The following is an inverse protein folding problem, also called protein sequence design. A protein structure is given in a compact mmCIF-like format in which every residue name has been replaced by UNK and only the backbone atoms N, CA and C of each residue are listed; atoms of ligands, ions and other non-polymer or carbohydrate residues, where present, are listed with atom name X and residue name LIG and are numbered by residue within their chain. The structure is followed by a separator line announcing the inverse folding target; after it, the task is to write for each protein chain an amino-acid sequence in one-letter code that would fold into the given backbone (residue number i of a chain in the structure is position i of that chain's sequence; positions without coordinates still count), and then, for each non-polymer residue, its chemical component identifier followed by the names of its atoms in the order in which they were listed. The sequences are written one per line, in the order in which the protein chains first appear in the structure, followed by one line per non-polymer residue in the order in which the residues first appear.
data_IF_689736146474
#
_entry.id   IF_689736146474
#
_cell.length_a   1.000
_cell.length_b   1.000
_cell.length_c   1.000
_cell.angle_alpha   90.00
_cell.angle_beta   90.00
_cell.angle_gamma   90.00
#
_symmetry.space_group_name_H-M   'P 1'
#
loop_
_entity.id
_entity.type
_entity.pdbx_description
1 polymer ?
#
# COMPACT_ATOMS: atom_id res chain seq x y z
N UNK A 1 15.16 -1.61 14.18
CA UNK A 1 15.17 -2.12 15.70
C UNK A 1 13.32 -3.39 15.16
N UNK A 2 12.21 -2.46 14.52
CA UNK A 2 11.14 -3.20 14.13
C UNK A 2 11.38 -4.06 12.81
N UNK A 3 12.59 -4.49 12.44
CA UNK A 3 12.28 -4.77 11.16
C UNK A 3 12.78 -6.32 10.47
N UNK A 4 12.33 -6.98 12.05
CA UNK A 4 12.49 -8.81 12.02
C UNK A 4 10.68 -9.36 12.03
N UNK A 5 10.98 -10.45 11.68
CA UNK A 5 9.32 -11.18 11.43
C UNK A 5 8.89 -10.89 10.01
N UNK A 6 8.04 -10.40 9.94
CA UNK A 6 6.94 -10.15 8.67
C UNK A 6 7.56 -8.82 7.84
N UNK A 7 8.69 -7.84 8.30
CA UNK A 7 8.55 -6.53 7.74
C UNK A 7 10.08 -6.82 7.40
N UNK A 8 10.37 -5.48 6.85
CA UNK A 8 11.80 -5.14 6.26
C UNK A 8 13.19 -5.68 7.27
N UNK A 9 14.08 -5.73 6.42
CA UNK A 9 15.19 -6.09 7.76
C UNK A 9 15.42 -5.28 8.36
N UNK A 10 16.08 -5.36 9.33
CA UNK A 10 16.41 -4.57 10.56
C UNK A 10 17.75 -3.68 9.88
N UNK A 11 17.88 -1.86 10.02
CA UNK A 11 18.82 -1.06 9.43
C UNK A 11 20.04 -1.49 10.17
N UNK A 12 20.40 -2.44 11.36
CA UNK A 12 21.24 -2.76 11.96
C UNK A 12 22.27 -3.58 11.05
N UNK A 13 21.30 -4.98 11.15
CA UNK A 13 21.84 -6.09 10.66
C UNK A 13 22.12 -5.75 8.79
N UNK A 14 21.09 -4.79 8.16
CA UNK A 14 21.60 -4.44 6.71
C UNK A 14 22.94 -3.93 6.54
N UNK A 15 23.55 -3.12 7.61
CA UNK A 15 24.49 -2.25 7.62
C UNK A 15 25.30 -3.38 8.27
N UNK A 16 25.58 -4.30 9.53
CA UNK A 16 26.73 -5.41 9.27
C UNK A 16 26.81 -6.36 8.05
N UNK A 17 25.77 -6.68 7.75
CA UNK A 17 25.44 -7.61 6.40
C UNK A 17 26.75 -6.71 5.09
N UNK A 18 25.79 -5.69 5.25
CA UNK A 18 26.91 -4.99 3.70
C UNK A 18 28.32 -4.47 3.99
N UNK A 19 28.44 -4.13 5.35
CA UNK A 19 30.17 -4.10 5.62
C UNK A 19 30.72 -5.58 5.45
N UNK A 20 30.28 -6.23 6.05
CA UNK A 20 30.83 -7.86 5.68
C UNK A 20 30.76 -8.15 4.14
N UNK A 21 29.83 -7.77 3.28
CA UNK A 21 29.84 -7.74 1.39
C UNK A 21 31.27 -6.59 1.34
N UNK A 22 32.09 -6.02 2.28
CA UNK A 22 32.79 -5.27 1.56
C UNK A 22 32.31 -3.79 0.86
N UNK A 23 31.05 -3.26 1.14
CA UNK A 23 30.34 -1.39 1.13
C UNK A 23 30.75 -1.27 2.45
N UNK A 24 31.33 -0.01 2.08
CA UNK A 24 31.73 1.29 2.53
C UNK A 24 30.55 2.14 2.84
N UNK A 25 30.32 1.59 4.50
CA UNK A 25 28.87 2.71 4.97
C UNK A 25 29.31 4.11 5.41
N UNK A 26 28.12 5.09 5.11
CA UNK A 26 28.30 6.26 6.19
C UNK A 26 27.89 5.91 6.74
N UNK A 27 27.53 5.44 8.29
CA UNK A 27 26.40 5.50 8.99
C UNK A 27 27.38 5.80 10.70
N UNK A 28 26.68 6.07 11.68
CA UNK A 28 27.31 5.93 12.92
C UNK A 28 26.18 4.86 13.93
N UNK A 29 27.36 3.54 14.04
CA UNK A 29 26.41 2.40 14.27
C UNK A 29 26.25 2.76 15.64
N UNK A 30 27.08 3.34 16.33
CA UNK A 30 27.06 3.52 18.14
C UNK A 30 24.99 3.93 17.96
N UNK A 31 24.99 4.79 17.04
CA UNK A 31 23.93 5.79 17.13
C UNK A 31 22.68 4.64 16.68
N UNK A 32 22.87 3.71 15.92
CA UNK A 32 21.74 2.43 15.88
C UNK A 32 21.45 1.98 17.30
N UNK A 33 22.42 1.51 17.67
CA UNK A 33 22.39 0.92 18.97
C UNK A 33 21.17 1.93 20.12
N UNK A 34 21.53 3.20 20.20
CA UNK A 34 20.94 3.98 21.42
C UNK A 34 19.20 4.19 20.49
N UNK A 35 19.02 4.47 19.09
CA UNK A 35 18.06 4.24 18.69
C UNK A 35 17.02 3.00 18.16
N UNK A 36 17.76 1.66 18.86
CA UNK A 36 16.91 0.66 18.86
C UNK A 36 16.81 0.27 20.11
N UNK A 37 17.69 0.42 20.91
CA UNK A 37 17.43 0.79 22.48
C UNK A 37 15.63 1.41 22.96
N UNK A 38 16.13 3.03 22.80
CA UNK A 38 14.57 3.55 22.67
C UNK A 38 13.28 2.69 22.04
N UNK A 39 13.71 2.56 20.59
CA UNK A 39 11.96 2.09 20.20
C UNK A 39 11.98 0.82 20.81
N UNK A 40 12.62 0.03 21.30
CA UNK A 40 12.55 -1.41 21.87
C UNK A 40 11.42 -0.88 22.99
N UNK A 41 11.97 0.46 24.24
CA UNK A 41 11.24 0.59 25.39
C UNK A 41 9.89 1.06 24.48
N UNK A 42 9.96 1.86 23.54
CA UNK A 42 8.39 2.39 23.08
C UNK A 42 7.44 1.66 22.78
N UNK A 43 8.05 0.02 21.98
CA UNK A 43 7.30 -1.38 21.74
C UNK A 43 6.85 -1.36 22.54
N UNK A 44 7.95 -2.07 23.44
CA UNK A 44 7.35 -2.95 24.76
C UNK A 44 6.34 -2.06 25.67
N UNK A 45 6.55 -0.85 26.08
CA UNK A 45 5.70 0.04 26.74
C UNK A 45 3.97 0.59 25.87
N UNK A 46 4.10 1.37 25.06
CA UNK A 46 3.24 2.12 24.21
C UNK A 46 2.71 1.42 23.05
N UNK A 47 3.41 0.52 22.37
CA UNK A 47 2.65 -0.06 21.31
C UNK A 47 2.21 -1.60 21.81
N UNK A 48 2.92 -2.50 22.78
CA UNK A 48 2.87 -3.62 22.60
C UNK A 48 1.84 -4.30 22.35
N UNK A 49 0.36 -3.83 22.37
CA UNK A 49 -1.19 -4.04 22.48
C UNK A 49 -1.37 -4.10 20.97
N UNK A 50 -0.97 -3.21 19.88
CA UNK A 50 -0.88 -3.08 18.67
C UNK A 50 0.41 -4.30 17.72
N UNK A 51 0.94 -4.85 18.09
CA UNK A 51 1.86 -5.76 17.76
C UNK A 51 1.62 -7.52 18.18
N UNK A 52 1.07 -7.95 17.47
CA UNK A 52 0.68 -9.39 17.31
C UNK A 52 2.18 -9.88 17.28
N UNK A 53 2.00 -11.73 18.33
CA UNK A 53 3.03 -12.50 18.37
C UNK A 53 3.71 -12.54 17.08
N UNK A 54 2.74 -13.15 16.15
CA UNK A 54 2.54 -13.50 14.75
C UNK A 54 3.64 -12.55 14.03
N UNK A 55 3.30 -11.05 13.88
CA UNK A 55 4.02 -10.19 13.28
C UNK A 55 5.38 -9.60 13.52
N UNK A 56 6.04 -10.41 14.57
CA UNK A 56 7.01 -10.70 15.14
C UNK A 56 8.38 -12.23 15.02
N UNK A 57 7.29 -12.98 14.24
CA UNK A 57 7.64 -14.19 14.39
C UNK A 57 8.64 -14.46 13.16
N UNK A 58 9.62 -14.87 13.10
CA UNK A 58 10.57 -15.46 12.00
C UNK A 58 10.24 -16.58 10.98
N UNK A 59 9.52 -16.17 10.40
CA UNK A 59 8.98 -17.34 9.34
C UNK A 59 9.78 -17.36 8.09
N UNK A 60 10.28 -18.86 8.24
CA UNK A 60 11.16 -18.76 6.63
C UNK A 60 10.08 -19.14 5.50
N UNK A 61 9.07 -19.69 5.70
CA UNK A 61 8.09 -20.21 4.63
C UNK A 61 7.84 -18.48 3.94
N UNK A 62 8.08 -17.31 4.21
CA UNK A 62 8.57 -16.32 3.33
C UNK A 62 9.44 -16.08 2.49
N UNK A 63 10.57 -17.11 2.87
CA UNK A 63 11.14 -17.69 1.69
C UNK A 63 10.35 -18.54 0.20
N UNK A 64 9.81 -19.11 1.02
CA UNK A 64 8.98 -19.83 -0.56
C UNK A 64 8.00 -19.16 -0.95
N UNK A 65 7.20 -18.45 0.20
CA UNK A 65 6.18 -18.04 -0.36
C UNK A 65 6.62 -16.40 -1.58
N UNK A 66 7.59 -16.29 -0.76
CA UNK A 66 8.02 -14.76 -2.04
C UNK A 66 7.09 -13.85 -0.98
N UNK A 67 5.86 -13.73 -0.09
CA UNK A 67 5.29 -12.76 0.26
C UNK A 67 5.88 -11.92 1.53
N UNK A 68 5.99 -10.38 1.15
CA UNK A 68 6.03 -9.88 2.58
C UNK A 68 5.39 -8.94 3.60
N UNK A 69 5.84 -8.76 4.31
CA UNK A 69 4.66 -9.04 5.28
C UNK A 69 3.84 -7.83 5.57
N UNK A 70 3.95 -6.68 5.07
CA UNK A 70 2.27 -5.57 4.74
C UNK A 70 1.46 -6.70 3.29
N UNK A 71 1.86 -7.35 2.38
CA UNK A 71 0.87 -7.73 1.24
C UNK A 71 -0.13 -8.94 2.92
N UNK A 72 1.00 -9.80 3.65
CA UNK A 72 0.31 -11.05 4.18
C UNK A 72 -0.94 -10.50 5.17
N UNK A 73 -0.10 -9.55 5.96
CA UNK A 73 -1.21 -8.81 6.26
C UNK A 73 -2.76 -8.11 5.67
N UNK A 74 -2.58 -7.85 4.83
CA UNK A 74 -3.67 -7.82 3.81
C UNK A 74 -4.30 -8.66 3.19
N UNK A 75 -3.56 -10.04 2.50
CA UNK A 75 -4.42 -10.91 2.74
C UNK A 75 -5.08 -12.03 3.45
N UNK A 76 -4.62 -11.66 4.76
CA UNK A 76 -5.09 -12.17 5.74
C UNK A 76 -6.69 -11.57 5.92
N UNK A 77 -6.38 -9.90 6.08
CA UNK A 77 -7.61 -9.52 6.00
C UNK A 77 -8.45 -9.36 4.72
N UNK A 78 -8.26 -9.51 3.73
CA UNK A 78 -9.56 -10.15 2.46
C UNK A 78 -9.85 -11.07 2.74
N UNK A 79 -8.88 -12.21 3.02
CA UNK A 79 -9.77 -14.16 3.37
C UNK A 79 -10.71 -13.92 4.47
N UNK A 80 -10.25 -13.21 5.71
CA UNK A 80 -11.62 -13.25 6.51
C UNK A 80 -12.59 -12.26 6.17
N UNK A 81 -12.88 -11.13 5.31
CA UNK A 81 -13.98 -10.87 4.71
C UNK A 81 -14.55 -11.51 3.80
N UNK A 82 -13.58 -12.29 3.36
CA UNK A 82 -14.87 -13.38 2.62
C UNK A 82 -15.08 -14.53 3.05
N UNK A 83 -14.77 -14.88 4.62
CA UNK A 83 -14.79 -16.09 5.30
C UNK A 83 -14.11 -17.35 4.63
N UNK A 84 -13.39 -17.10 4.01
CA UNK A 84 -12.24 -18.21 3.44
C UNK A 84 -10.73 -17.98 4.14
N UNK A 85 -10.63 -17.37 5.24
CA UNK A 85 -9.23 -18.28 5.86
C UNK A 85 -8.64 -19.76 5.63
N UNK A 86 -9.48 -20.52 5.84
CA UNK A 86 -9.23 -22.24 5.58
C UNK A 86 -8.00 -21.94 4.36
N UNK A 87 -8.77 -21.21 3.03
CA UNK A 87 -7.71 -20.87 2.16
C UNK A 87 -6.39 -20.61 2.08
N UNK A 88 -6.23 -19.90 3.27
CA UNK A 88 -5.16 -19.33 2.92
C UNK A 88 -3.63 -19.99 2.55
N UNK A 89 -3.42 -20.76 3.12
CA UNK A 89 -1.97 -22.11 3.12
C UNK A 89 -2.14 -22.34 1.26
N UNK A 90 -3.26 -22.08 0.83
CA UNK A 90 -3.52 -22.47 -1.08
C UNK A 90 -3.18 -21.18 -1.34
N UNK A 91 -3.97 -20.10 -0.96
CA UNK A 91 -3.02 -19.17 -1.81
C UNK A 91 -1.73 -18.41 -1.53
N UNK A 92 -1.14 -19.13 -0.58
CA UNK A 92 0.35 -18.87 -0.04
C UNK A 92 1.40 -19.53 -1.35
N UNK A 93 0.87 -20.51 -1.54
CA UNK A 93 1.36 -21.41 -2.22
C UNK A 93 0.81 -20.95 -4.12
N UNK A 94 0.02 -20.72 -4.44
CA UNK A 94 -0.58 -20.08 -5.82
C UNK A 94 0.21 -18.34 -5.96
N UNK A 95 0.92 -17.91 -4.87
CA UNK A 95 1.31 -16.49 -4.86
C UNK A 95 2.95 -16.82 -5.96
N UNK A 96 3.77 -17.85 -6.01
CA UNK A 96 4.79 -18.10 -6.66
C UNK A 96 4.77 -18.12 -7.95
N UNK A 97 3.60 -19.07 -8.28
CA UNK A 97 2.93 -19.38 -9.69
C UNK A 97 2.76 -18.23 -10.60
N UNK A 98 1.49 -17.36 -9.77
CA UNK A 98 1.25 -16.16 -10.51
C UNK A 98 2.33 -15.35 -10.57
N UNK A 99 3.38 -15.02 -9.52
CA UNK A 99 4.23 -14.32 -9.94
C UNK A 99 5.17 -15.16 -11.21
N UNK A 100 5.46 -15.55 -11.20
CA UNK A 100 6.25 -16.45 -12.30
C UNK A 100 5.42 -16.38 -13.89
N UNK A 101 4.09 -16.65 -13.83
CA UNK A 101 3.02 -16.43 -15.17
C UNK A 101 3.18 -15.08 -15.59
N UNK A 102 3.06 -14.08 -14.63
CA UNK A 102 3.02 -12.61 -15.08
C UNK A 102 4.58 -11.85 -15.24
N UNK A 103 5.60 -13.01 -15.35
CA UNK A 103 6.49 -11.89 -15.60
C UNK A 103 7.78 -11.52 -14.40
N UNK A 104 7.77 -12.20 -12.95
CA UNK A 104 8.48 -12.31 -12.54
C UNK A 104 8.45 -10.84 -11.41
N UNK A 105 7.11 -9.68 -11.49
CA UNK A 105 7.14 -8.56 -11.51
C UNK A 105 7.22 -8.97 -9.96
N UNK A 106 7.95 -7.42 -9.34
CA UNK A 106 8.26 -7.18 -7.96
C UNK A 106 7.15 -7.26 -7.20
N UNK A 107 7.38 -8.03 -5.91
CA UNK A 107 6.25 -8.07 -5.11
C UNK A 107 6.30 -6.72 -3.95
N UNK A 108 5.64 -5.54 -4.49
CA UNK A 108 5.93 -3.98 -4.07
C UNK A 108 4.67 -3.54 -4.67
N UNK A 109 4.02 -2.78 -3.76
CA UNK A 109 2.73 -1.69 -4.61
C UNK A 109 3.30 -1.20 -6.02
N UNK A 110 2.18 -1.43 -6.72
CA UNK A 110 1.49 -1.99 -7.08
C UNK A 110 1.08 -3.40 -7.03
N UNK A 111 2.12 -3.81 -7.90
CA UNK A 111 1.88 -5.78 -8.35
C UNK A 111 2.07 -6.04 -7.33
N UNK A 112 2.74 -6.43 -6.06
CA UNK A 112 2.47 -7.36 -4.90
C UNK A 112 0.20 -7.08 -4.93
N UNK A 113 -0.02 -6.13 -4.74
CA UNK A 113 -1.61 -6.72 -4.90
C UNK A 113 -2.50 -7.12 -6.21
N UNK A 114 -1.83 -6.65 -6.89
CA UNK A 114 -2.20 -7.74 -8.51
C UNK A 114 -1.91 -8.97 -8.06
N UNK A 115 -0.66 -9.55 -8.18
CA UNK A 115 -0.16 -10.93 -7.16
C UNK A 115 -1.18 -11.29 -6.36
N UNK A 116 -1.11 -11.24 -5.46
CA UNK A 116 -2.14 -11.39 -3.94
C UNK A 116 -3.55 -11.66 -4.49
N UNK A 117 -4.47 -10.62 -5.04
CA UNK A 117 -5.39 -10.83 -5.76
C UNK A 117 -5.89 -11.77 -6.80
N UNK A 118 -5.15 -11.96 -7.70
CA UNK A 118 -5.24 -12.74 -8.75
C UNK A 118 -5.13 -14.04 -7.77
N UNK A 119 -4.05 -14.53 -6.78
CA UNK A 119 -3.64 -15.65 -6.79
C UNK A 119 -5.05 -16.54 -5.30
N UNK A 120 -5.84 -15.30 -4.78
CA UNK A 120 -6.85 -15.13 -3.96
C UNK A 120 -8.07 -15.47 -5.31
N UNK A 121 -8.24 -14.64 -6.11
CA UNK A 121 -9.19 -15.24 -7.05
C UNK A 121 -9.38 -16.62 -7.46
N UNK A 122 -7.94 -16.29 -8.60
CA UNK A 122 -7.70 -18.56 -8.44
C UNK A 122 -8.14 -19.62 -7.49
N UNK A 123 -7.76 -19.28 -6.41
CA UNK A 123 -7.72 -20.41 -5.41
C UNK A 123 -9.51 -20.04 -5.09
N UNK A 124 -10.14 -19.01 -5.06
CA UNK A 124 -11.32 -19.14 -4.25
C UNK A 124 -12.37 -19.74 -5.85
N UNK A 125 -12.35 -19.18 -6.90
CA UNK A 125 -13.00 -19.55 -8.46
C UNK A 125 -12.83 -21.30 -8.86
N UNK A 126 -12.13 -21.89 -7.32
CA UNK A 126 -11.38 -23.52 -8.53
C UNK A 126 -10.86 -23.70 -9.57
N UNK A 127 -10.38 -22.36 -10.17
CA UNK A 127 -10.11 -22.76 -11.12
C UNK A 127 -8.81 -21.40 -11.68
N UNK A 128 -7.89 -21.71 -12.01
CA UNK A 128 -7.13 -20.82 -12.35
C UNK A 128 -7.09 -19.72 -13.33
N UNK A 129 -7.38 -18.32 -13.40
CA UNK A 129 -7.99 -17.50 -14.49
C UNK A 129 -9.16 -17.61 -15.02
N UNK A 130 -10.39 -18.24 -14.35
CA UNK A 130 -10.91 -18.42 -14.75
C UNK A 130 -12.02 -17.16 -14.78
N UNK A 131 -11.50 -16.09 -13.93
CA UNK A 131 -11.81 -14.75 -13.58
C UNK A 131 -10.77 -14.19 -13.56
N UNK A 132 -10.11 -12.85 -14.12
CA UNK A 132 -9.27 -12.50 -14.63
C UNK A 132 -9.09 -10.69 -14.15
N UNK A 133 -8.87 -10.10 -13.10
CA UNK A 133 -9.14 -8.66 -12.30
C UNK A 133 -8.29 -7.83 -13.83
N UNK A 134 -8.93 -6.79 -13.46
CA UNK A 134 -8.67 -5.76 -14.55
C UNK A 134 -7.03 -5.32 -14.56
N UNK A 135 -6.12 -5.25 -13.26
CA UNK A 135 -5.01 -4.88 -13.61
C UNK A 135 -4.42 -5.79 -14.07
N UNK A 136 -4.54 -7.36 -14.07
CA UNK A 136 -3.45 -8.41 -14.67
C UNK A 136 -3.70 -8.17 -16.10
N UNK A 137 -5.30 -7.74 -16.95
CA UNK A 137 -5.36 -7.61 -17.72
C UNK A 137 -4.65 -6.14 -18.85
N UNK A 138 -4.56 -5.31 -17.76
CA UNK A 138 -3.32 -3.94 -17.71
C UNK A 138 -1.71 -4.72 -17.88
N UNK A 139 -1.60 -5.19 -17.02
CA UNK A 139 -0.20 -6.02 -17.16
C UNK A 139 0.48 -6.80 -18.25
N UNK A 140 -0.67 -7.34 -18.66
CA UNK A 140 -1.06 -8.05 -19.73
C UNK A 140 -0.80 -7.11 -21.29
N UNK A 141 -1.56 -6.14 -21.74
CA UNK A 141 -1.41 -4.94 -22.35
C UNK A 141 -0.50 -4.41 -22.20
N UNK A 142 0.86 -4.25 -21.46
CA UNK A 142 1.77 -3.33 -21.16
C UNK A 142 2.25 -2.27 -20.44
N UNK A 143 0.46 -1.60 -19.68
CA UNK A 143 0.56 -0.59 -19.29
C UNK A 143 1.22 -0.31 -17.72
N UNK A 144 1.89 -1.15 -17.18
CA UNK A 144 2.62 -1.34 -16.38
C UNK A 144 4.43 -1.17 -16.82
N UNK A 145 4.40 -1.04 -17.70
CA UNK A 145 5.78 -1.50 -18.62
C UNK A 145 6.33 -2.75 -18.54
N UNK A 146 7.46 -2.99 -18.47
CA UNK A 146 8.26 -4.11 -19.39
C UNK A 146 8.42 -4.66 -17.76
N UNK A 147 8.05 -6.34 -18.05
CA UNK A 147 8.41 -7.03 -16.46
C UNK A 147 9.47 -7.89 -16.83
N UNK A 148 9.88 -8.36 -15.55
CA UNK A 148 11.39 -8.78 -15.38
C UNK A 148 12.01 -10.03 -16.20
N UNK A 149 10.93 -10.53 -16.50
CA UNK A 149 10.79 -12.05 -17.85
C UNK A 149 9.29 -11.77 -18.30
N UNK A 150 8.99 -12.46 -19.83
CA UNK A 150 7.70 -12.07 -20.55
C UNK A 150 7.04 -12.98 -19.73
N UNK A 151 5.85 -12.13 -19.72
CA UNK A 151 4.33 -13.25 -19.22
C UNK A 151 4.17 -14.34 -19.82
N UNK A 152 3.69 -15.12 -19.28
CA UNK A 152 3.10 -16.50 -19.82
C UNK A 152 2.04 -15.99 -21.25
N UNK A 153 2.37 -16.51 -22.02
CA UNK A 153 1.93 -15.73 -23.47
C UNK A 153 0.13 -16.56 -23.24
N UNK A 154 -0.23 -18.16 -22.53
CA UNK A 154 -1.62 -18.43 -21.97
C UNK A 154 -2.41 -17.55 -21.56
N UNK A 155 -1.33 -17.10 -20.34
CA UNK A 155 -2.27 -16.11 -19.26
C UNK A 155 -2.35 -15.04 -20.69
N UNK A 156 -1.40 -14.40 -21.69
CA UNK A 156 -1.66 -13.22 -22.38
C UNK A 156 -2.90 -13.36 -23.08
N UNK A 157 -2.92 -14.47 -23.58
CA UNK A 157 -4.23 -14.84 -24.39
C UNK A 157 -5.51 -14.75 -23.63
N UNK A 158 -5.36 -15.32 -22.23
CA UNK A 158 -7.21 -15.39 -21.29
C UNK A 158 -7.18 -14.42 -21.21
N UNK A 159 -6.01 -13.20 -20.80
CA UNK A 159 -6.37 -12.20 -20.27
C UNK A 159 -7.03 -10.85 -21.10
N UNK A 160 -6.69 -11.06 -22.33
CA UNK A 160 -6.66 -9.65 -23.69
C UNK A 160 -6.95 -9.93 -24.45
N UNK A 161 -6.83 -12.05 -25.08
CA UNK A 161 -7.21 -12.16 -26.38
C UNK A 161 -6.26 -12.22 -27.30
N UNK A 162 -6.82 -11.76 -28.47
CA UNK A 162 -5.67 -11.47 -29.45
C UNK A 162 -5.26 -9.72 -29.50
N UNK A 163 -5.26 -8.58 -28.51
CA UNK A 163 -4.77 -7.67 -28.55
C UNK A 163 -3.44 -7.96 -28.00
N UNK A 164 -2.33 -6.71 -28.90
CA UNK A 164 -1.27 -6.87 -29.00
C UNK A 164 -0.63 -5.86 -28.14
N UNK A 165 0.37 -6.26 -27.08
CA UNK A 165 0.97 -5.66 -25.64
C UNK A 165 1.48 -4.13 -26.36
N UNK A 166 1.43 -3.19 -25.74
CA UNK A 166 2.70 -2.04 -25.70
C UNK A 166 3.43 -2.78 -25.44
N UNK A 167 4.82 -1.77 -26.11
CA UNK A 167 6.19 -2.43 -25.95
C UNK A 167 7.13 -1.35 -25.68
N UNK A 168 6.59 -0.31 -25.99
CA UNK A 168 7.72 1.11 -25.32
C UNK A 168 6.84 1.58 -23.99
N UNK A 169 7.05 2.35 -23.44
CA UNK A 169 6.99 3.20 -22.55
C UNK A 169 5.60 3.59 -23.08
N UNK A 170 4.65 3.33 -21.66
CA UNK A 170 3.43 3.54 -21.25
C UNK A 170 2.65 4.67 -21.07
N UNK A 171 3.34 5.69 -21.08
CA UNK A 171 3.03 7.40 -21.18
C UNK A 171 2.77 7.64 -22.64
N UNK A 172 3.81 6.94 -23.63
CA UNK A 172 3.68 7.13 -24.59
C UNK A 172 2.24 7.47 -25.58
N UNK A 173 1.69 6.45 -25.03
CA UNK A 173 -0.04 6.39 -25.25
C UNK A 173 -0.90 7.08 -24.20
N UNK A 174 -0.74 7.85 -23.15
CA UNK A 174 -1.67 8.79 -22.62
C UNK A 174 -1.61 10.17 -23.36
N UNK A 175 -2.74 10.32 -23.52
CA UNK A 175 -2.91 11.89 -23.61
C UNK A 175 -2.60 12.85 -22.60
N UNK A 176 -1.75 14.04 -22.78
CA UNK A 176 -1.65 14.89 -22.31
C UNK A 176 -3.61 15.38 -21.28
N UNK A 177 -3.62 15.43 -20.12
CA UNK A 177 -4.65 15.56 -19.16
C UNK A 177 -5.05 16.69 -19.28
N UNK A 178 -3.78 17.96 -19.14
CA UNK A 178 -3.30 19.60 -18.43
C UNK A 178 -4.73 20.41 -18.66
N UNK A 179 -4.45 20.20 -20.30
CA UNK A 179 -5.88 21.25 -20.90
C UNK A 179 -6.74 20.59 -20.61
N UNK A 180 -7.47 19.57 -20.43
CA UNK A 180 -8.82 18.74 -20.01
C UNK A 180 -8.69 18.91 -18.61
N UNK A 181 -7.87 18.90 -17.69
CA UNK A 181 -8.10 19.13 -16.12
C UNK A 181 -8.41 20.80 -15.88
N UNK A 182 -7.86 21.74 -16.56
CA UNK A 182 -7.76 22.64 -16.83
C UNK A 182 -9.31 23.55 -17.11
N UNK A 183 -9.78 22.85 -18.39
CA UNK A 183 -11.29 22.38 -18.44
C UNK A 183 -12.42 22.92 -17.43
N UNK A 184 -12.23 21.19 -17.01
CA UNK A 184 -13.22 21.12 -15.73
C UNK A 184 -12.71 21.59 -14.55
N UNK A 185 -11.78 22.70 -14.17
CA UNK A 185 -11.67 23.46 -13.47
C UNK A 185 -12.12 24.62 -13.72
N UNK A 186 -12.86 25.00 -14.53
CA UNK A 186 -13.33 26.43 -15.34
C UNK A 186 -14.16 26.26 -14.16
N UNK A 187 -14.26 28.01 -13.39
CA UNK A 187 -15.36 27.97 -12.69
C UNK A 187 -15.21 27.49 -11.12
N UNK A 188 -14.51 26.49 -11.05
CA UNK A 188 -14.39 26.15 -9.79
C UNK A 188 -12.93 26.90 -9.14
N UNK A 189 -11.72 26.68 -9.58
CA UNK A 189 -10.45 27.22 -9.38
C UNK A 189 -9.73 27.43 -10.42
N UNK A 190 -8.93 28.69 -10.81
CA UNK A 190 -7.63 29.04 -11.77
C UNK A 190 -6.35 28.86 -11.06
N UNK A 191 -6.43 28.22 -9.54
CA UNK A 191 -5.16 27.91 -9.29
C UNK A 191 -4.34 26.38 -9.88
N UNK A 192 -3.26 26.57 -9.90
CA UNK A 192 -2.36 25.14 -10.69
C UNK A 192 -2.41 24.57 -9.54
N UNK A 193 -1.87 24.45 -8.33
CA UNK A 193 -2.20 23.28 -7.75
C UNK A 193 -3.39 22.73 -7.29
N UNK A 194 -4.18 23.54 -7.51
CA UNK A 194 -6.04 22.93 -7.47
C UNK A 194 -6.37 22.46 -8.52
N UNK A 195 -5.87 22.83 -10.09
CA UNK A 195 -6.06 21.54 -11.47
C UNK A 195 -4.93 20.92 -11.40
N UNK A 196 -3.95 20.70 -10.42
CA UNK A 196 -2.86 19.40 -10.07
C UNK A 196 -3.30 18.71 -9.43
N UNK A 197 -4.20 18.96 -8.60
CA UNK A 197 -5.23 18.33 -7.59
C UNK A 197 -6.42 17.34 -8.24
N UNK A 198 -6.86 18.38 -8.95
CA UNK A 198 -8.42 17.16 -9.59
C UNK A 198 -7.26 16.78 -10.72
N UNK A 199 -6.44 16.64 -11.51
CA UNK A 199 -5.53 16.07 -12.58
C UNK A 199 -4.79 14.45 -11.62
N UNK A 200 -4.82 14.75 -10.41
CA UNK A 200 -4.44 13.25 -9.98
C UNK A 200 -5.55 12.76 -8.99
N UNK A 201 -6.43 13.50 -8.51
CA UNK A 201 -7.62 12.86 -7.74
C UNK A 201 -9.32 13.51 -7.94
N UNK A 202 -9.64 13.18 -9.52
CA UNK A 202 -10.40 13.81 -9.72
C UNK A 202 -11.56 14.06 -9.70
N UNK A 203 -12.26 12.91 -8.88
CA UNK A 203 -13.64 12.74 -8.27
C UNK A 203 -13.42 13.59 -6.49
N UNK A 204 -12.25 12.84 -5.84
CA UNK A 204 -12.15 13.74 -4.67
C UNK A 204 -11.95 15.35 -4.33
N UNK A 205 -10.84 15.72 -5.40
CA UNK A 205 -11.06 17.28 -5.91
C UNK A 205 -12.14 18.12 -5.86
N UNK A 206 -12.85 17.58 -6.39
CA UNK A 206 -14.08 18.06 -7.24
C UNK A 206 -15.39 18.14 -5.85
N UNK A 207 -15.55 17.14 -4.86
CA UNK A 207 -16.28 17.01 -3.87
C UNK A 207 -15.58 18.33 -3.00
N UNK A 208 -14.13 18.04 -3.07
CA UNK A 208 -13.84 18.70 -1.85
C UNK A 208 -14.16 20.10 -2.17
N UNK A 209 -13.50 20.60 -3.93
CA UNK A 209 -13.57 22.07 -4.03
C UNK A 209 -15.32 22.57 -3.92
N UNK A 210 -16.21 21.37 -4.66
CA UNK A 210 -17.30 22.18 -4.25
C UNK A 210 -18.21 22.13 -2.99
N UNK A 211 -17.22 21.55 -1.44
CA UNK A 211 -17.64 21.95 -0.60
C UNK A 211 -17.40 22.78 0.42
N UNK A 212 -15.95 23.33 -0.39
CA UNK A 212 -15.49 24.44 0.02
C UNK A 212 -16.48 26.05 -0.61
N UNK A 213 -17.18 25.93 -1.37
CA UNK A 213 -17.90 26.90 -2.02
C UNK A 213 -19.00 26.88 -1.00
N UNK A 214 -19.90 25.81 -0.65
CA UNK A 214 -20.86 26.36 0.72
C UNK A 214 -20.22 26.36 2.20
N UNK A 215 -20.23 28.01 2.33
CA UNK A 215 -19.83 28.77 3.40
C UNK A 215 -20.13 27.86 4.85
N UNK A 216 -21.44 27.35 5.22
CA UNK A 216 -21.70 26.23 5.89
C UNK A 216 -21.06 25.22 6.41
N UNK A 217 -20.77 24.40 5.07
CA UNK A 217 -20.01 23.40 5.48
C UNK A 217 -18.94 23.68 5.37
N UNK A 218 -18.18 24.38 4.40
CA UNK A 218 -16.55 25.21 4.88
C UNK A 218 -16.48 25.88 6.47
N UNK A 219 -17.63 26.28 7.74
CA UNK A 219 -17.48 26.77 8.66
C UNK A 219 -17.87 25.39 9.27
N UNK A 220 -18.21 24.77 9.09
CA UNK A 220 -18.66 23.20 10.08
C UNK A 220 -17.00 22.42 10.21
N UNK A 221 -16.63 22.48 9.10
CA UNK A 221 -15.27 21.84 8.87
C UNK A 221 -14.49 22.55 9.62
N UNK A 222 -13.78 23.68 9.35
CA UNK A 222 -13.11 24.68 10.44
C UNK A 222 -13.66 24.70 11.80
N UNK A 223 -14.24 24.44 12.25
CA UNK A 223 -14.98 24.75 13.77
C UNK A 223 -14.75 23.24 14.63
N UNK A 224 -15.04 21.77 12.94
CA UNK A 224 -14.39 20.60 13.93
C UNK A 224 -13.51 20.04 13.90
N UNK A 225 -12.47 21.11 12.76
CA UNK A 225 -10.77 20.89 12.79
C UNK A 225 -10.79 21.59 14.32
N UNK A 226 -10.67 22.65 14.30
CA UNK A 226 -10.48 23.40 16.03
C UNK A 226 -10.92 23.11 17.13
N UNK A 227 -12.01 22.05 17.23
CA UNK A 227 -12.57 21.43 17.91
C UNK A 227 -11.60 20.00 18.09
N UNK A 228 -10.95 19.63 17.40
CA UNK A 228 -10.06 18.33 17.01
C UNK A 228 -11.00 17.31 16.73
N UNK A 229 -12.27 17.87 16.30
CA UNK A 229 -13.21 16.67 15.84
C UNK A 229 -12.92 15.39 14.98
N UNK A 230 -12.21 16.44 13.66
CA UNK A 230 -11.31 15.91 12.67
C UNK A 230 -9.99 16.35 12.16
N UNK A 231 -9.32 15.65 11.86
CA UNK A 231 -8.41 15.78 11.26
C UNK A 231 -8.29 16.85 9.87
N UNK A 232 -7.02 17.48 9.39
CA UNK A 232 -7.08 18.53 8.33
C UNK A 232 -7.50 18.09 7.76
N UNK A 233 -7.14 16.66 7.34
CA UNK A 233 -7.80 15.84 5.89
C UNK A 233 -9.01 15.31 6.12
N UNK A 234 -9.89 15.62 7.24
CA UNK A 234 -11.38 15.36 7.28
C UNK A 234 -11.93 13.73 8.00
N UNK A 235 -11.07 13.26 8.87
CA UNK A 235 -11.52 12.03 9.18
C UNK A 235 -11.52 12.86 10.42
N UNK A 236 -12.49 11.42 10.88
CA UNK A 236 -13.37 11.74 12.31
C UNK A 236 -12.34 11.47 13.52
N UNK A 237 -11.85 12.19 14.45
CA UNK A 237 -10.55 12.26 15.51
C UNK A 237 -11.79 12.13 16.77
N UNK A 238 -11.01 11.14 17.77
CA UNK A 238 -11.62 10.56 19.18
C UNK A 238 -10.55 11.28 19.92
N UNK A 239 -10.59 12.22 20.97
CA UNK A 239 -9.96 12.52 22.23
C UNK A 239 -10.42 11.47 22.91
N UNK A 240 -9.13 11.56 23.77
CA UNK A 240 -9.13 11.01 24.79
C UNK A 240 -7.95 11.61 26.07
N UNK A 241 -8.69 11.68 27.19
CA UNK A 241 -7.33 12.26 27.96
C UNK A 241 -6.91 10.59 28.96
N UNK A 242 -5.64 10.55 28.54
CA UNK A 242 -4.51 9.70 28.81
C UNK A 242 -4.37 10.34 30.82
N UNK A 243 -4.13 9.65 32.10
CA UNK A 243 -3.39 9.91 32.69
C UNK A 243 -2.05 9.11 32.68
N UNK A 244 -1.15 9.90 32.91
CA UNK A 244 -0.02 8.96 32.72
C UNK A 244 0.93 9.67 34.17
N UNK A 245 1.47 8.88 34.69
CA UNK A 245 2.48 9.33 36.14
C UNK A 245 1.77 10.68 36.98
N UNK A 246 0.40 10.70 36.99
CA UNK A 246 -0.29 12.15 37.56
C UNK A 246 -0.39 13.15 36.29
N UNK A 247 0.32 13.32 35.20
CA UNK A 247 -0.58 14.07 34.67
C UNK A 247 -1.02 13.70 33.29
N UNK A 248 -2.45 14.70 33.06
CA UNK A 248 -3.14 14.58 32.15
C UNK A 248 -2.78 14.92 30.65
N UNK A 249 -2.39 13.61 29.30
CA UNK A 249 -2.21 13.85 28.21
C UNK A 249 -3.82 13.78 27.29
N UNK A 250 -3.43 14.86 26.95
CA UNK A 250 -4.57 14.73 25.35
C UNK A 250 -4.19 14.02 24.13
N UNK A 251 -5.05 12.65 23.75
CA UNK A 251 -4.39 11.65 22.80
C UNK A 251 -5.85 11.89 21.72
N UNK A 252 -5.57 12.32 20.35
CA UNK A 252 -6.05 12.15 19.24
C UNK A 252 -6.16 10.87 18.33
N UNK A 253 -7.29 10.05 18.58
CA UNK A 253 -7.40 8.99 17.41
C UNK A 253 -7.87 9.25 16.30
N UNK A 254 -7.64 8.52 15.17
CA UNK A 254 -8.24 9.32 14.02
C UNK A 254 -8.40 7.56 13.44
N UNK A 255 -9.84 7.29 12.86
CA UNK A 255 -10.22 6.47 12.58
C UNK A 255 -9.78 6.72 10.72
N UNK A 256 -9.22 5.93 10.66
CA UNK A 256 -9.11 5.63 8.50
C UNK A 256 -9.13 4.32 8.52
N UNK A 257 -10.28 4.52 7.30
CA UNK A 257 -10.66 3.68 6.94
C UNK A 257 -10.27 3.34 5.63
#
# INVERSE_FOLDING_TARGET
PFGMGTSQPPTEAMAEMLEGAGFKLNVNKSLFLDVAEYFQEVKDTAYSHLITPVAERVDVKALVYQVPGGMLTNLVSQLEKQNALDKFDAVLKEIPKVREELGYVPLVTPTSQIVGTQATVNVLSGERYKIIIQEVKDLCRGLYGRTPAPIDPAVIKKAIGDEKPITDRPANHIAPEWEKAKKEMEGISDKEEDILSYALYPAVAKQYFEAQKDPLKKKARQDAIKAGTVTPEGHPQRRFVMRVDGEDYEVGVTEIE
#
